data_IF_230772296443
#
_entry.id   IF_230772296443
#
_cell.length_a   1.000
_cell.length_b   1.000
_cell.length_c   1.000
_cell.angle_alpha   90.00
_cell.angle_beta   90.00
_cell.angle_gamma   90.00
#
_symmetry.space_group_name_H-M   'P 1'
#
loop_
_entity.id
_entity.type
_entity.pdbx_description
1 polymer ?
#
# COMPACT_ATOMS: atom_id res chain seq x y z
N UNK A 1 -21.44 2.17 8.96
CA UNK A 1 -20.30 1.71 8.64
C UNK A 1 -18.90 2.00 7.82
N UNK A 2 -17.67 3.02 8.37
CA UNK A 2 -16.98 3.02 7.63
C UNK A 2 -15.44 2.61 7.47
N UNK A 3 -15.05 2.04 6.62
CA UNK A 3 -14.24 1.32 6.85
C UNK A 3 -12.80 2.05 6.05
N UNK A 4 -11.46 2.15 6.53
CA UNK A 4 -10.75 2.91 5.16
C UNK A 4 -8.88 2.50 5.65
N UNK A 5 -8.26 1.95 4.58
CA UNK A 5 -6.93 1.38 4.53
C UNK A 5 -5.72 2.77 4.92
N UNK A 6 -5.37 2.53 5.65
CA UNK A 6 -3.78 3.32 4.97
C UNK A 6 -3.46 3.46 3.90
N UNK A 7 -2.21 4.39 3.18
CA UNK A 7 -1.97 4.09 2.04
C UNK A 7 -0.27 3.47 3.01
N UNK A 8 -0.43 2.27 1.67
CA UNK A 8 0.59 1.40 1.76
C UNK A 8 2.27 1.63 1.38
N UNK A 9 3.33 1.46 2.03
CA UNK A 9 4.56 1.88 1.51
C UNK A 9 4.87 0.61 0.80
N UNK A 10 5.64 1.88 -0.70
CA UNK A 10 5.21 0.93 -1.97
C UNK A 10 6.96 0.50 -2.22
N UNK A 11 8.00 1.13 -1.19
CA UNK A 11 9.62 1.48 -1.56
C UNK A 11 10.23 0.13 -0.70
N UNK A 12 9.49 -0.47 0.13
CA UNK A 12 10.50 -1.84 0.74
C UNK A 12 10.88 -2.96 -0.15
N UNK A 13 12.02 -3.52 -0.33
CA UNK A 13 12.11 -4.25 -1.02
C UNK A 13 12.19 -6.03 0.05
N UNK A 14 12.56 -6.99 -0.25
CA UNK A 14 12.33 -8.70 1.00
C UNK A 14 13.46 -8.16 2.23
N UNK A 15 13.81 -7.44 1.69
CA UNK A 15 15.11 -7.16 2.97
C UNK A 15 14.25 -5.86 4.32
N UNK A 16 13.20 -5.24 3.14
CA UNK A 16 12.31 -4.13 4.84
C UNK A 16 14.01 -2.65 4.46
N UNK A 17 14.39 -2.75 3.31
CA UNK A 17 15.08 -1.61 3.50
C UNK A 17 14.18 -0.85 1.80
N UNK A 18 14.66 0.24 1.72
CA UNK A 18 14.36 1.50 0.54
C UNK A 18 15.12 1.37 -0.82
N UNK A 19 14.18 0.21 -1.90
CA UNK A 19 14.47 0.06 -3.00
C UNK A 19 14.12 1.32 -4.12
N UNK A 20 15.23 1.05 -4.99
CA UNK A 20 14.77 1.98 -6.25
C UNK A 20 15.95 1.24 -7.58
N UNK A 21 16.03 0.39 -7.43
CA UNK A 21 16.62 0.02 -8.72
C UNK A 21 16.50 -0.70 -9.61
N UNK A 22 14.93 -1.45 -9.43
CA UNK A 22 13.51 -1.41 -10.28
C UNK A 22 13.53 -0.40 -11.17
N UNK A 23 13.23 -0.88 -12.63
CA UNK A 23 12.61 -0.19 -13.77
C UNK A 23 11.95 1.16 -13.47
N UNK A 24 10.58 0.45 -12.70
CA UNK A 24 9.84 1.91 -12.09
C UNK A 24 10.23 2.83 -11.50
N UNK A 25 11.35 2.44 -11.06
CA UNK A 25 12.36 3.73 -10.08
C UNK A 25 13.04 4.32 -10.35
N UNK A 26 13.99 3.30 -11.41
CA UNK A 26 15.40 3.80 -11.85
C UNK A 26 15.48 4.94 -11.94
N UNK A 27 14.49 5.99 -12.01
CA UNK A 27 14.84 7.43 -12.98
C UNK A 27 14.89 8.52 -11.49
N UNK A 28 13.90 8.18 -10.11
CA UNK A 28 13.84 9.14 -9.00
C UNK A 28 15.21 8.68 -8.02
N UNK A 29 15.53 9.72 -8.22
CA UNK A 29 16.54 9.62 -6.49
C UNK A 29 16.15 9.21 -5.77
N UNK A 30 17.11 7.89 -5.11
CA UNK A 30 16.62 6.91 -3.77
C UNK A 30 16.48 8.26 -2.37
N UNK A 31 17.14 9.72 -2.59
CA UNK A 31 16.76 9.96 -1.17
C UNK A 31 15.32 10.96 -1.23
N UNK A 32 14.79 11.36 -2.81
CA UNK A 32 13.40 11.21 -2.54
C UNK A 32 12.45 10.48 -2.67
N UNK A 33 12.94 9.37 -2.90
CA UNK A 33 11.80 8.02 -2.57
C UNK A 33 12.01 8.02 -0.91
N UNK A 34 13.30 7.82 -0.03
CA UNK A 34 13.15 8.06 1.63
C UNK A 34 12.68 9.34 1.92
N UNK A 35 12.16 10.15 1.04
CA UNK A 35 11.28 11.83 1.88
C UNK A 35 10.21 11.11 1.72
N UNK A 36 9.68 10.79 0.14
CA UNK A 36 8.10 10.50 0.25
C UNK A 36 7.93 9.45 1.42
N UNK A 37 8.51 8.30 1.75
CA UNK A 37 8.48 7.38 2.53
C UNK A 37 8.37 7.94 3.97
N UNK A 38 9.21 8.92 4.31
CA UNK A 38 9.22 9.37 5.77
C UNK A 38 8.38 10.48 6.26
N UNK A 39 8.34 11.57 5.28
CA UNK A 39 7.15 12.65 5.26
C UNK A 39 6.10 12.51 4.55
N UNK A 40 6.04 12.16 3.37
CA UNK A 40 5.04 12.06 2.85
C UNK A 40 3.71 11.18 2.94
N UNK A 41 3.99 9.74 3.02
CA UNK A 41 3.38 8.55 3.74
C UNK A 41 3.01 9.10 4.69
N UNK A 42 3.93 8.96 5.98
CA UNK A 42 3.55 9.19 7.02
C UNK A 42 2.50 10.68 7.44
N UNK A 43 2.61 11.69 7.01
CA UNK A 43 1.67 12.57 7.14
C UNK A 43 0.53 12.53 6.69
N UNK A 44 0.12 11.71 5.21
CA UNK A 44 -1.12 11.48 4.81
C UNK A 44 -1.67 10.00 5.71
N UNK A 45 -1.00 9.32 6.14
CA UNK A 45 -1.39 8.11 7.05
C UNK A 45 -1.97 9.02 8.20
N UNK A 46 -0.97 9.82 8.70
CA UNK A 46 -1.22 10.64 10.57
C UNK A 46 -3.13 10.89 10.25
N UNK A 47 -3.12 11.80 8.73
CA UNK A 47 -4.19 12.75 8.88
C UNK A 47 -5.09 11.80 8.48
N UNK A 48 -5.33 10.94 7.84
CA UNK A 48 -6.36 9.90 8.08
C UNK A 48 -6.54 9.25 9.52
N UNK A 49 -5.67 8.67 9.93
CA UNK A 49 -6.06 8.16 11.38
C UNK A 49 -6.59 9.35 12.03
N UNK A 50 -6.25 10.27 12.47
CA UNK A 50 -7.06 11.33 12.68
C UNK A 50 -8.18 11.69 12.37
N UNK A 51 -8.72 11.69 11.24
CA UNK A 51 -10.02 11.92 10.00
C UNK A 51 -10.95 10.68 11.08
N UNK A 52 -10.38 9.41 10.71
CA UNK A 52 -11.07 8.31 10.88
C UNK A 52 -11.43 8.48 12.34
N UNK A 53 -10.48 8.63 13.71
CA UNK A 53 -10.90 8.96 14.81
C UNK A 53 -11.85 10.24 15.01
N UNK A 54 -11.79 11.17 14.87
CA UNK A 54 -12.67 11.95 14.35
C UNK A 54 -14.06 11.82 14.23
N UNK A 55 -14.11 10.87 13.36
CA UNK A 55 -15.55 10.61 12.57
C UNK A 55 -15.93 9.10 12.96
N UNK A 56 -15.50 8.22 13.78
CA UNK A 56 -15.51 7.04 14.45
C UNK A 56 -15.50 5.85 13.03
N UNK A 57 -14.59 6.21 12.15
CA UNK A 57 -14.32 5.58 11.12
C UNK A 57 -13.03 4.36 11.65
N UNK A 58 -13.43 2.96 11.09
CA UNK A 58 -12.46 2.30 11.05
C UNK A 58 -11.03 2.21 10.27
N UNK A 59 -10.16 2.63 10.65
CA UNK A 59 -8.90 2.90 9.85
C UNK A 59 -7.50 1.24 10.23
N UNK A 60 -7.79 0.98 8.79
CA UNK A 60 -6.81 -0.01 8.79
C UNK A 60 -5.45 0.15 8.48
N UNK A 61 -4.97 0.73 9.46
CA UNK A 61 -3.25 1.25 9.68
C UNK A 61 -2.27 -0.13 9.50
N UNK A 62 -2.43 -0.80 10.84
CA UNK A 62 -1.51 -2.53 10.93
C UNK A 62 -1.66 -3.34 10.23
N UNK A 63 -2.81 -3.44 9.80
CA UNK A 63 -2.84 -4.55 8.83
C UNK A 63 -2.52 -4.26 7.23
N UNK A 64 -3.02 -2.86 6.80
CA UNK A 64 -1.94 -3.07 5.50
C UNK A 64 -1.01 -2.98 5.67
N UNK A 65 -0.38 -2.02 6.78
CA UNK A 65 1.80 -2.65 6.55
C UNK A 65 2.11 -3.70 6.76
N UNK A 66 1.27 -4.54 7.53
CA UNK A 66 1.52 -6.22 7.44
C UNK A 66 1.80 -6.69 6.08
N UNK A 67 0.39 -6.12 5.29
CA UNK A 67 0.27 -6.99 3.78
C UNK A 67 1.73 -6.47 3.30
N UNK A 68 1.74 -5.20 3.31
CA UNK A 68 2.82 -4.70 2.22
C UNK A 68 4.36 -4.34 2.74
N UNK A 69 4.52 -4.93 3.87
CA UNK A 69 5.91 -5.05 4.91
C UNK A 69 6.76 -5.50 3.59
N UNK A 70 7.85 -5.25 3.07
CA UNK A 70 8.42 -5.89 2.58
C UNK A 70 8.59 -6.70 1.09
N UNK A 71 7.20 -6.13 0.41
CA UNK A 71 6.47 -6.44 -0.73
C UNK A 71 6.49 -5.15 -1.58
N UNK A 72 7.24 -3.74 -1.12
CA UNK A 72 7.03 -2.96 -2.24
C UNK A 72 7.08 -2.95 -4.06
N UNK A 73 7.48 -2.37 -4.94
CA UNK A 73 7.23 -2.44 -6.09
C UNK A 73 8.68 -3.08 -6.69
N UNK A 74 9.88 -2.51 -6.19
CA UNK A 74 11.07 -3.54 -6.50
C UNK A 74 11.44 -5.02 -5.84
N UNK A 75 10.80 -5.32 -5.28
CA UNK A 75 10.36 -6.42 -4.48
C UNK A 75 10.55 -7.57 -4.98
N UNK A 76 11.48 -8.58 -4.91
CA UNK A 76 11.38 -10.01 -5.67
C UNK A 76 9.36 -10.93 -5.88
N UNK A 77 9.18 -10.17 -4.21
CA UNK A 77 7.90 -10.85 -4.15
C UNK A 77 7.15 -9.48 -4.12
N UNK A 78 6.99 -8.63 -5.34
CA UNK A 78 5.98 -7.39 -4.97
C UNK A 78 4.39 -7.47 -5.02
N UNK A 79 3.51 -6.91 -4.22
CA UNK A 79 2.13 -7.04 -4.10
C UNK A 79 1.77 -5.90 -4.77
N UNK A 80 2.82 -4.55 -5.53
CA UNK A 80 2.47 -3.92 -5.92
C UNK A 80 2.78 -3.75 -7.36
N UNK A 81 1.36 -4.00 -8.51
CA UNK A 81 2.21 -3.81 -10.39
C UNK A 81 2.84 -2.55 -10.73
N UNK A 82 3.92 -3.12 -11.51
CA UNK A 82 4.49 -2.43 -11.93
C UNK A 82 4.40 -1.90 -13.59
N UNK A 83 4.66 -0.72 -14.00
CA UNK A 83 4.17 -0.23 -15.26
C UNK A 83 3.80 -0.82 -16.46
N UNK A 84 5.03 -2.31 -15.94
CA UNK A 84 5.08 -3.00 -17.91
C UNK A 84 4.21 -4.16 -17.42
N UNK A 85 4.14 -4.64 -16.07
CA UNK A 85 2.74 -5.50 -15.50
C UNK A 85 1.59 -4.88 -15.75
N UNK A 86 1.50 -3.81 -15.74
CA UNK A 86 0.09 -2.95 -16.03
C UNK A 86 -0.31 -3.20 -17.54
N UNK A 87 0.82 -2.11 -18.22
CA UNK A 87 0.35 -2.77 -19.65
C UNK A 87 0.34 -3.98 -20.23
N UNK A 88 0.37 -5.38 -19.52
CA UNK A 88 0.34 -6.50 -20.03
C UNK A 88 -1.21 -6.91 -20.24
N UNK A 89 -1.47 -6.47 -18.32
CA UNK A 89 -2.46 -7.37 -18.04
C UNK A 89 -4.03 -6.23 -18.39
N UNK A 90 -3.51 -4.69 -18.49
CA UNK A 90 -4.86 -4.15 -18.43
C UNK A 90 -4.98 -3.27 -19.73
N UNK A 91 -3.53 -3.20 -20.87
CA UNK A 91 -3.47 -2.79 -22.16
C UNK A 91 -3.20 -1.11 -22.03
N UNK A 92 -3.31 -0.74 -20.32
CA UNK A 92 -2.44 0.97 -20.17
C UNK A 92 -1.26 0.44 -18.76
N UNK A 93 -0.96 1.63 -18.72
CA UNK A 93 -0.03 1.29 -17.78
C UNK A 93 -0.60 2.52 -16.10
N UNK A 94 -1.87 2.56 -16.34
CA UNK A 94 -2.63 3.34 -15.19
C UNK A 94 -2.84 2.50 -13.99
N UNK A 95 -3.05 1.42 -13.74
CA UNK A 95 -2.45 0.37 -12.97
C UNK A 95 -1.28 0.64 -12.12
N UNK A 96 -0.47 1.14 -12.75
CA UNK A 96 0.57 1.02 -12.50
C UNK A 96 0.83 2.19 -10.52
N UNK A 97 1.65 0.95 -9.50
CA UNK A 97 2.04 1.66 -8.61
C UNK A 97 0.24 1.19 -7.62
N UNK A 98 -0.51 0.46 -8.19
CA UNK A 98 -1.73 -0.11 -6.97
C UNK A 98 -1.27 -1.47 -6.74
N UNK A 99 -2.07 -1.71 -5.73
CA UNK A 99 -2.21 -3.55 -5.34
C UNK A 99 -2.37 -4.57 -6.49
N UNK A 100 -1.84 -5.49 -6.65
CA UNK A 100 -2.24 -6.37 -7.34
C UNK A 100 -3.61 -7.43 -7.07
N UNK A 101 -3.92 -8.18 -8.09
CA UNK A 101 -4.90 -9.26 -7.21
C UNK A 101 -4.80 -9.92 -6.26
N UNK A 102 -3.88 -10.41 -5.79
CA UNK A 102 -3.26 -11.14 -4.53
C UNK A 102 -3.44 -10.39 -3.47
N UNK A 103 -3.18 -8.78 -3.54
CA UNK A 103 -2.93 -8.18 -2.43
C UNK A 103 -4.17 -7.53 -2.58
N UNK A 104 -5.43 -7.07 -3.40
CA UNK A 104 -6.29 -6.95 -3.31
C UNK A 104 -7.73 -7.93 -2.24
N UNK A 105 -7.16 -9.20 -2.42
CA UNK A 105 -8.00 -10.21 -1.48
C UNK A 105 -7.30 -10.50 -0.02
N UNK A 106 -6.09 -9.78 -0.18
CA UNK A 106 -5.84 -9.50 1.25
C UNK A 106 -6.55 -8.19 1.80
N UNK A 107 -6.30 -7.48 1.21
CA UNK A 107 -6.73 -6.29 1.44
C UNK A 107 -8.41 -6.17 1.67
N UNK A 108 -9.12 -6.83 1.12
CA UNK A 108 -10.74 -7.34 1.13
C UNK A 108 -10.65 -8.49 2.60
N UNK A 109 -9.67 -9.33 3.11
CA UNK A 109 -9.88 -10.23 3.93
C UNK A 109 -9.96 -9.50 5.41
N UNK A 110 -8.80 -8.05 5.21
CA UNK A 110 -8.57 -7.12 6.35
C UNK A 110 -9.91 -6.47 6.27
N UNK A 111 -10.54 -5.65 5.65
CA UNK A 111 -11.48 -5.34 5.63
C UNK A 111 -12.88 -6.04 5.84
N UNK A 112 -12.80 -7.49 5.51
CA UNK A 112 -13.94 -8.36 6.39
C UNK A 112 -13.73 -8.48 7.70
N UNK A 113 -12.17 -9.04 7.88
CA UNK A 113 -12.11 -9.24 9.57
C UNK A 113 -12.74 -8.10 10.47
N UNK A 114 -12.43 -6.58 9.86
CA UNK A 114 -12.85 -5.84 10.62
C UNK A 114 -14.40 -5.46 11.01
N UNK A 115 -14.93 -5.82 9.66
CA UNK A 115 -16.23 -5.14 10.39
C UNK A 115 -17.25 -6.49 10.80
N UNK A 116 -16.75 -7.99 9.91
CA UNK A 116 -17.69 -9.09 10.90
C UNK A 116 -18.16 -9.00 12.06
N UNK A 117 -17.14 -8.93 12.82
CA UNK A 117 -17.74 -9.08 14.85
C UNK A 117 -18.96 -8.04 14.46
N UNK A 118 -18.87 -7.01 13.85
CA UNK A 118 -19.95 -6.07 14.17
C UNK A 118 -21.43 -6.63 13.32
N UNK A 119 -21.68 -7.24 12.76
CA UNK A 119 -22.42 -7.76 11.53
C UNK A 119 -23.23 -8.76 12.51
N UNK A 120 -22.85 -9.77 13.01
CA UNK A 120 -22.81 -10.91 13.44
C UNK A 120 -23.59 -10.73 14.93
N UNK A 121 -23.40 -9.76 15.77
CA UNK A 121 -24.12 -9.29 16.95
C UNK A 121 -25.07 -7.75 16.34
#
# INVERSE_FOLDING_TARGET
MVVVPHYFDLTENEHGNVDTECQDLRNVPTQNIRQARSRILNRLNSMLSSKGSYNSWTVLSTSIRSIFAKKGICSQNSLIRSIASSNQVQCNPFGGFHPVEAAHHQIADAVWNSISPKLVD
#
